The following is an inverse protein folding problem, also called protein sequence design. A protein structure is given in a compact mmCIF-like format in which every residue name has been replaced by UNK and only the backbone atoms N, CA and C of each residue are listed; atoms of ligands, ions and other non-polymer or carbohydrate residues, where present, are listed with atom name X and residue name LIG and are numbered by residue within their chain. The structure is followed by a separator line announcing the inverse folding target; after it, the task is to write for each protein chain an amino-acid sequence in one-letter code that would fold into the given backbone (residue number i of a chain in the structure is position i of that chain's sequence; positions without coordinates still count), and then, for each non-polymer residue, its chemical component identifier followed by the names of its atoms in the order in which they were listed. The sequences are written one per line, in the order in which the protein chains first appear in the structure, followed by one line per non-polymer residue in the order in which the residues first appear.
data_IF_156047575414
#
_entry.id   IF_156047575414
#
_cell.length_a   1.000
_cell.length_b   1.000
_cell.length_c   1.000
_cell.angle_alpha   90.00
_cell.angle_beta   90.00
_cell.angle_gamma   90.00
#
_symmetry.space_group_name_H-M   'P 1'
#
loop_
_entity.id
_entity.type
_entity.pdbx_description
1 polymer ?
#
# COMPACT_ATOMS: atom_id res chain seq x y z
N UNK A 1 -19.35 3.72 -23.95
CA UNK A 1 -19.86 4.65 -22.87
C UNK A 1 -18.36 4.95 -21.65
N UNK A 2 -18.11 6.25 -21.77
CA UNK A 2 -16.98 6.95 -20.95
C UNK A 2 -17.69 6.43 -19.42
N UNK A 3 -18.59 6.32 -19.22
CA UNK A 3 -19.56 5.91 -17.97
C UNK A 3 -19.57 4.36 -17.26
N UNK A 4 -19.08 3.45 -17.84
CA UNK A 4 -18.35 2.10 -17.73
C UNK A 4 -16.80 2.10 -17.73
N UNK A 5 -16.54 2.33 -18.94
CA UNK A 5 -15.07 2.11 -19.44
C UNK A 5 -14.16 2.90 -18.26
N UNK A 6 -14.73 4.45 -17.98
CA UNK A 6 -13.44 5.00 -16.96
C UNK A 6 -13.62 4.03 -15.88
N UNK A 7 -14.69 4.12 -15.05
CA UNK A 7 -14.13 2.88 -13.29
C UNK A 7 -13.71 1.35 -13.86
N UNK A 8 -13.95 1.07 -15.44
CA UNK A 8 -13.01 -0.37 -15.48
C UNK A 8 -11.55 0.01 -15.67
N UNK A 9 -11.70 0.76 -16.32
CA UNK A 9 -10.01 1.05 -16.27
C UNK A 9 -9.15 1.61 -15.22
N UNK A 10 -10.05 2.36 -14.44
CA UNK A 10 -9.45 2.50 -12.83
C UNK A 10 -9.11 1.11 -12.11
N UNK A 11 -9.83 0.56 -12.22
CA UNK A 11 -10.00 -0.65 -11.59
C UNK A 11 -8.65 -1.94 -12.61
N UNK A 12 -8.13 -1.50 -13.30
CA UNK A 12 -7.31 -2.60 -14.63
C UNK A 12 -6.72 -1.84 -13.79
N UNK A 13 -5.98 -0.38 -14.05
CA UNK A 13 -4.88 0.34 -13.82
C UNK A 13 -4.48 0.31 -12.55
N UNK A 14 -4.69 0.29 -11.23
CA UNK A 14 -4.68 -0.25 -10.03
C UNK A 14 -4.22 -1.33 -10.08
N UNK A 15 -5.12 -2.52 -10.08
CA UNK A 15 -4.24 -4.02 -10.29
C UNK A 15 -3.05 -4.48 -10.96
N UNK A 16 -2.99 -3.57 -12.29
CA UNK A 16 -1.90 -4.04 -13.13
C UNK A 16 -0.59 -3.52 -12.24
N UNK A 17 -0.38 -2.38 -11.45
CA UNK A 17 0.32 -1.63 -10.93
C UNK A 17 0.60 -2.36 -9.55
N UNK A 18 -0.19 -2.61 -9.02
CA UNK A 18 -0.26 -3.23 -7.87
C UNK A 18 0.50 -4.53 -7.84
N UNK A 19 0.47 -5.59 -9.01
CA UNK A 19 0.87 -6.78 -9.28
C UNK A 19 2.49 -6.40 -10.04
N UNK A 20 2.61 -5.60 -10.78
CA UNK A 20 3.91 -5.13 -11.22
C UNK A 20 4.92 -4.56 -9.83
N UNK A 21 4.46 -3.17 -9.42
CA UNK A 21 5.54 -2.89 -9.01
C UNK A 21 4.87 -3.23 -7.20
N UNK A 22 4.21 -2.85 -6.89
CA UNK A 22 3.86 -2.41 -5.02
C UNK A 22 4.49 -4.01 -4.66
N UNK A 23 3.20 -4.93 -5.11
CA UNK A 23 3.18 -6.16 -3.92
C UNK A 23 5.01 -6.74 -4.29
N UNK A 24 5.68 -6.75 -5.64
CA UNK A 24 7.17 -7.22 -5.51
C UNK A 24 8.21 -6.65 -4.44
N UNK A 25 7.61 -5.22 -4.08
CA UNK A 25 8.34 -4.26 -3.70
C UNK A 25 8.06 -4.71 -2.02
N UNK A 26 7.45 -4.94 -1.83
CA UNK A 26 6.67 -4.71 -0.48
C UNK A 26 7.29 -6.57 0.01
N UNK A 27 7.26 -6.65 -0.65
CA UNK A 27 7.65 -9.26 -0.28
C UNK A 27 9.20 -8.97 -0.22
N UNK A 28 10.31 -7.83 -1.25
CA UNK A 28 11.64 -7.99 -0.67
C UNK A 28 11.38 -7.07 0.42
N UNK A 29 10.60 -5.96 0.59
CA UNK A 29 11.35 -5.30 1.92
C UNK A 29 10.78 -6.62 3.06
N UNK A 30 9.76 -7.26 2.93
CA UNK A 30 9.63 -8.12 3.96
C UNK A 30 10.75 -9.27 4.41
N UNK A 31 11.29 -9.49 3.19
CA UNK A 31 12.47 -10.32 2.92
C UNK A 31 13.90 -9.93 3.94
N UNK A 32 13.93 -8.93 3.35
CA UNK A 32 14.98 -7.78 4.06
C UNK A 32 15.00 -7.94 5.78
N UNK A 33 13.34 -7.18 6.41
CA UNK A 33 13.15 -7.63 7.45
C UNK A 33 13.66 -8.86 8.32
N UNK A 34 13.25 -10.09 7.11
CA UNK A 34 12.87 -11.34 8.02
C UNK A 34 14.71 -11.55 8.03
N UNK A 35 15.99 -11.34 6.91
CA UNK A 35 17.11 -11.49 7.21
C UNK A 35 17.63 -10.87 8.36
N UNK A 36 17.40 -9.59 8.69
CA UNK A 36 17.54 -8.57 9.79
C UNK A 36 17.06 -9.34 10.85
N UNK A 37 15.64 -10.02 11.09
CA UNK A 37 15.36 -10.42 12.53
C UNK A 37 16.34 -11.91 12.84
N UNK A 38 16.84 -12.64 11.67
CA UNK A 38 18.10 -13.67 12.13
C UNK A 38 19.06 -13.08 12.25
N UNK A 39 19.73 -11.88 11.84
CA UNK A 39 20.93 -11.54 11.88
C UNK A 39 20.92 -11.32 13.97
N UNK A 40 19.84 -10.45 14.06
CA UNK A 40 19.87 -9.86 15.49
C UNK A 40 19.37 -10.59 17.13
N UNK A 41 18.93 -12.11 15.94
CA UNK A 41 18.10 -12.81 16.67
C UNK A 41 18.86 -12.79 18.47
N UNK A 42 19.97 -12.70 18.47
CA UNK A 42 20.82 -12.97 19.83
C UNK A 42 21.23 -11.48 20.21
N UNK A 43 20.97 -10.74 19.67
CA UNK A 43 21.69 -9.42 19.86
C UNK A 43 20.37 -8.62 21.17
N UNK A 44 20.52 -8.58 22.77
CA UNK A 44 20.11 -8.49 23.47
C UNK A 44 19.89 -7.06 23.92
N UNK A 45 18.77 -6.14 23.89
CA UNK A 45 18.79 -4.60 24.12
C UNK A 45 17.85 -5.07 25.61
N UNK A 46 17.53 -3.11 25.80
CA UNK A 46 16.11 -2.46 26.57
C UNK A 46 15.07 -3.09 25.15
N UNK A 47 14.11 -3.24 25.81
CA UNK A 47 12.73 -3.16 25.56
C UNK A 47 12.69 -1.77 26.28
N UNK A 48 11.51 -0.70 25.29
CA UNK A 48 10.27 0.24 25.81
C UNK A 48 9.39 0.43 25.34
N UNK A 49 8.88 0.79 26.47
CA UNK A 49 7.26 1.45 26.63
C UNK A 49 7.32 2.98 27.03
N UNK A 50 6.45 3.80 26.60
CA UNK A 50 6.39 5.15 26.79
C UNK A 50 7.94 5.79 26.48
N UNK A 51 8.51 5.48 25.77
CA UNK A 51 9.65 5.82 25.59
C UNK A 51 10.90 5.29 26.86
N UNK A 52 10.37 4.74 27.86
CA UNK A 52 11.35 4.78 29.13
C UNK A 52 11.52 3.08 29.03
N UNK A 53 12.72 2.65 29.76
CA UNK A 53 13.26 0.94 29.97
C UNK A 53 11.86 0.56 30.82
N UNK A 54 11.90 -0.82 29.77
CA UNK A 54 11.11 -1.87 30.48
C UNK A 54 11.53 -3.13 30.75
N UNK A 55 11.72 -4.08 29.79
CA UNK A 55 12.07 -5.92 29.98
C UNK A 55 12.89 -6.15 29.04
N UNK A 56 14.22 -6.36 29.14
CA UNK A 56 14.77 -7.43 28.17
C UNK A 56 14.60 -7.70 27.12
N UNK A 57 14.95 -7.43 25.66
CA UNK A 57 14.32 -8.20 24.43
C UNK A 57 15.44 -8.40 23.99
N UNK A 58 15.67 -9.27 22.62
CA UNK A 58 16.67 -9.23 21.54
C UNK A 58 16.04 -7.74 20.60
N UNK A 59 16.92 -7.45 19.81
CA UNK A 59 16.76 -6.60 18.51
C UNK A 59 16.14 -7.73 17.72
N UNK A 60 16.25 -8.97 17.08
CA UNK A 60 15.59 -9.62 16.38
C UNK A 60 14.00 -9.90 16.86
N UNK A 61 13.44 -9.67 18.41
CA UNK A 61 12.78 -9.67 18.82
C UNK A 61 11.72 -8.75 18.17
N UNK A 62 12.20 -6.87 18.24
CA UNK A 62 11.78 -5.87 17.57
C UNK A 62 11.51 -5.95 16.21
N UNK A 63 12.60 -6.72 15.17
CA UNK A 63 12.52 -6.67 13.64
C UNK A 63 11.67 -7.70 13.44
N UNK A 64 10.74 -8.96 14.21
CA UNK A 64 9.81 -10.03 14.60
C UNK A 64 8.65 -8.79 14.45
N UNK A 65 8.54 -8.06 15.02
CA UNK A 65 7.39 -7.23 15.00
C UNK A 65 6.77 -6.69 13.62
N UNK A 66 8.09 -5.99 12.95
CA UNK A 66 7.85 -5.37 12.21
C UNK A 66 7.73 -6.48 10.81
N UNK A 67 8.28 -6.97 10.90
CA UNK A 67 8.13 -8.69 9.67
C UNK A 67 6.44 -8.93 10.08
N UNK A 68 5.89 -8.91 10.88
CA UNK A 68 4.53 -9.59 11.13
C UNK A 68 3.54 -8.48 10.87
N UNK A 69 3.94 -6.76 10.83
CA UNK A 69 3.16 -6.30 10.66
C UNK A 69 2.75 -5.57 9.04
N UNK A 70 3.80 -6.20 8.60
CA UNK A 70 4.15 -5.80 6.63
C UNK A 70 3.22 -6.92 6.33
N UNK A 71 3.74 -8.49 6.51
CA UNK A 71 3.39 -9.54 6.41
C UNK A 71 1.36 -8.91 5.89
N UNK A 72 1.04 -8.95 7.18
CA UNK A 72 -0.29 -8.62 7.63
C UNK A 72 -1.08 -7.66 6.88
N UNK A 73 0.32 -6.61 6.44
CA UNK A 73 -0.34 -5.57 5.59
C UNK A 73 -1.03 -5.87 3.98
N UNK A 74 0.60 -6.50 3.46
CA UNK A 74 0.46 -7.76 2.11
C UNK A 74 -0.75 -7.95 2.15
N UNK A 75 -0.99 -9.03 2.92
CA UNK A 75 -2.88 -9.98 2.91
C UNK A 75 -3.74 -8.84 2.55
N UNK A 76 -3.44 -7.79 3.44
CA UNK A 76 -4.94 -6.84 3.59
C UNK A 76 -5.32 -5.89 1.47
N UNK A 77 -3.32 -5.84 1.53
CA UNK A 77 -3.17 -5.35 -0.13
C UNK A 77 -4.08 -6.78 -0.83
N UNK A 78 -3.83 -7.81 -0.74
CA UNK A 78 -4.09 -8.96 -1.72
C UNK A 78 -5.48 -9.13 -1.75
N UNK A 79 -5.99 -9.22 -0.42
CA UNK A 79 -7.68 -9.23 -0.15
C UNK A 79 -8.66 -8.16 -1.47
N UNK A 80 -8.12 -6.87 -0.21
CA UNK A 80 -8.90 -5.64 -1.46
C UNK A 80 -8.46 -5.67 -2.73
N UNK A 81 -7.31 -6.09 -3.22
CA UNK A 81 -7.29 -5.70 -4.44
C UNK A 81 -7.94 -6.84 -5.78
N UNK A 82 -8.26 -8.14 -4.71
CA UNK A 82 -9.31 -9.04 -5.14
C UNK A 82 -10.41 -8.67 -5.86
N UNK A 83 -10.84 -7.49 -5.44
CA UNK A 83 -12.10 -6.97 -5.78
C UNK A 83 -12.33 -6.21 -6.91
N UNK A 84 -11.29 -5.39 -7.37
CA UNK A 84 -10.94 -5.28 -8.69
C UNK A 84 -10.89 -5.89 -9.93
N UNK A 85 -10.90 -7.12 -9.27
CA UNK A 85 -11.00 -7.66 -10.82
C UNK A 85 -12.83 -8.03 -11.19
N UNK A 86 -13.49 -7.45 -11.00
CA UNK A 86 -14.75 -7.13 -11.11
C UNK A 86 -15.09 -5.77 -11.76
N UNK A 87 -15.35 -5.57 -12.88
CA UNK A 87 -15.65 -5.04 -14.10
C UNK A 87 -16.89 -3.93 -14.46
N UNK A 88 -17.05 -2.84 -14.72
CA UNK A 88 -18.05 -2.47 -15.20
C UNK A 88 -18.90 -2.40 -16.50
N UNK A 89 -17.46 -2.87 -17.16
CA UNK A 89 -17.55 -2.84 -18.58
C UNK A 89 -19.13 -3.54 -19.40
N UNK A 90 -19.31 -2.59 -20.16
CA UNK A 90 -21.20 -3.34 -20.65
C UNK A 90 -21.86 -3.13 -19.87
N UNK A 91 -21.97 -1.91 -19.01
CA UNK A 91 -23.36 -1.55 -18.40
C UNK A 91 -23.79 -0.13 -19.13
N UNK A 92 -22.91 0.24 -20.16
CA UNK A 92 -22.97 1.96 -20.82
C UNK A 92 -23.10 2.88 -19.84
N UNK A 93 -24.69 3.37 -20.13
CA UNK A 93 -24.94 4.55 -19.58
C UNK A 93 -24.94 4.68 -18.05
N UNK A 94 -25.65 3.86 -17.69
CA UNK A 94 -26.62 3.79 -16.30
C UNK A 94 -26.37 2.14 -15.68
N UNK A 95 -25.91 1.00 -16.51
CA UNK A 95 -25.92 -0.13 -16.17
C UNK A 95 -26.25 -1.24 -16.30
N UNK A 96 -27.21 -0.77 -17.46
CA UNK A 96 -28.78 -1.50 -18.13
C UNK A 96 -28.12 -2.42 -19.47
N UNK A 97 -26.69 -1.96 -19.69
CA UNK A 97 -26.13 -2.27 -21.09
C UNK A 97 -27.07 -1.90 -22.46
N UNK A 98 -28.04 -1.29 -22.30
CA UNK A 98 -28.24 -0.50 -23.47
C UNK A 98 -27.80 0.15 -24.58
N UNK A 99 -28.20 -0.91 -25.99
CA UNK A 99 -27.17 -0.69 -27.18
C UNK A 99 -25.88 -1.75 -27.12
N UNK A 100 -25.50 -2.21 -26.09
CA UNK A 100 -24.10 -3.51 -25.93
C UNK A 100 -24.87 -4.62 -26.53
N UNK A 101 -24.10 -4.77 -27.89
CA UNK A 101 -23.75 -6.56 -27.89
C UNK A 101 -24.27 -7.92 -26.86
N UNK A 102 -25.19 -8.01 -27.27
CA UNK A 102 -25.25 -9.57 -26.24
C UNK A 102 -24.10 -10.54 -25.78
N UNK A 103 -23.43 -10.46 -24.96
CA UNK A 103 -22.08 -11.05 -23.85
C UNK A 103 -21.18 -9.92 -24.19
N UNK A 104 -21.20 -8.70 -24.77
CA UNK A 104 -19.91 -8.17 -24.90
C UNK A 104 -19.03 -7.95 -23.77
N UNK A 105 -19.19 -7.81 -22.01
CA UNK A 105 -18.85 -7.72 -21.28
C UNK A 105 -17.84 -9.18 -20.96
N UNK A 106 -18.47 -10.39 -21.52
CA UNK A 106 -17.78 -11.36 -20.96
C UNK A 106 -16.73 -11.73 -22.50
N UNK A 107 -17.23 -11.35 -23.34
CA UNK A 107 -16.24 -11.45 -24.24
C UNK A 107 -15.04 -10.01 -23.82
N UNK A 108 -15.03 -9.08 -24.00
CA UNK A 108 -14.44 -7.81 -23.11
C UNK A 108 -13.30 -8.36 -22.18
N UNK A 109 -13.88 -8.79 -21.17
CA UNK A 109 -13.07 -9.59 -19.62
C UNK A 109 -12.08 -10.98 -21.15
N UNK A 110 -12.36 -11.28 -21.46
CA UNK A 110 -11.66 -12.49 -22.05
C UNK A 110 -10.61 -12.01 -23.13
N UNK A 111 -10.48 -11.00 -23.46
CA UNK A 111 -9.43 -10.63 -24.08
C UNK A 111 -8.47 -9.64 -23.20
N UNK A 112 -9.34 -9.52 -22.43
CA UNK A 112 -8.27 -8.22 -21.11
C UNK A 112 -7.74 -9.55 -20.62
N UNK A 113 -7.81 -10.64 -20.44
CA UNK A 113 -7.33 -11.40 -19.62
C UNK A 113 -6.44 -12.25 -19.95
N UNK A 114 -6.53 -12.42 -21.27
CA UNK A 114 -5.74 -12.64 -22.73
C UNK A 114 -4.12 -11.65 -22.66
N UNK A 115 -4.46 -10.40 -22.31
CA UNK A 115 -3.57 -9.08 -22.31
C UNK A 115 -2.88 -9.00 -21.21
N UNK A 116 -3.11 -9.18 -19.85
CA UNK A 116 -2.89 -8.81 -18.30
C UNK A 116 -2.49 -9.79 -17.92
N UNK A 117 -2.81 -11.23 -18.61
CA UNK A 117 -2.31 -12.62 -18.22
C UNK A 117 -2.85 -12.49 -16.41
N UNK A 118 -4.59 -11.69 -16.41
CA UNK A 118 -5.54 -12.21 -14.98
C UNK A 118 -6.29 -12.27 -15.22
N UNK A 119 -7.54 -12.46 -13.71
CA UNK A 119 -8.63 -13.35 -13.82
C UNK A 119 -10.02 -12.30 -13.77
N UNK A 120 -9.77 -10.81 -14.94
CA UNK A 120 -10.85 -10.11 -14.90
C UNK A 120 -12.73 -10.57 -15.54
N UNK A 121 -13.29 -10.08 -14.68
CA UNK A 121 -14.84 -11.00 -14.55
C UNK A 121 -15.74 -9.72 -14.95
N UNK A 122 -17.09 -9.56 -15.24
CA UNK A 122 -17.60 -8.79 -15.71
C UNK A 122 -18.71 -8.73 -13.93
N UNK A 123 -18.57 -7.32 -13.71
CA UNK A 123 -19.37 -7.52 -12.64
C UNK A 123 -20.79 -7.95 -12.28
N UNK A 124 -21.33 -8.48 -11.27
CA UNK A 124 -22.49 -9.32 -11.14
C UNK A 124 -23.41 -8.38 -11.57
N UNK A 125 -23.41 -6.74 -10.94
CA UNK A 125 -24.69 -5.78 -10.81
C UNK A 125 -23.56 -4.57 -11.34
N UNK A 126 -23.93 -4.08 -12.06
CA UNK A 126 -23.61 -3.04 -13.45
C UNK A 126 -23.93 -1.42 -12.50
N UNK A 127 -24.97 -1.63 -12.33
CA UNK A 127 -25.50 -0.52 -11.68
C UNK A 127 -24.59 0.30 -10.92
N UNK A 128 -24.70 -1.24 -9.46
CA UNK A 128 -23.76 -1.11 -8.36
C UNK A 128 -21.92 0.03 -8.70
N UNK A 129 -21.62 -0.75 -9.75
CA UNK A 129 -20.22 -0.74 -10.37
C UNK A 129 -20.46 0.67 -11.50
N UNK A 130 -21.20 1.11 -11.44
CA UNK A 130 -21.00 2.56 -11.98
C UNK A 130 -21.34 4.04 -11.31
N UNK A 131 -22.35 3.24 -10.45
CA UNK A 131 -22.42 4.24 -9.60
C UNK A 131 -21.65 4.42 -8.02
N UNK A 132 -20.92 3.20 -7.10
CA UNK A 132 -20.22 3.01 -6.57
C UNK A 132 -18.54 2.71 -7.09
N UNK A 133 -17.83 3.00 -6.02
CA UNK A 133 -16.57 2.88 -6.07
C UNK A 133 -16.02 2.20 -4.85
N UNK A 134 -16.23 1.38 -4.42
CA UNK A 134 -16.19 1.36 -3.26
C UNK A 134 -14.77 0.13 -2.75
N UNK A 135 -14.36 -0.83 -4.09
CA UNK A 135 -13.09 -1.50 -4.52
C UNK A 135 -12.14 -0.51 -4.49
N UNK A 136 -12.28 0.16 -5.08
CA UNK A 136 -11.66 1.59 -4.90
C UNK A 136 -10.67 2.16 -3.41
N UNK A 137 -12.02 2.37 -3.01
CA UNK A 137 -11.66 3.04 -1.49
C UNK A 137 -11.46 2.37 -0.61
N UNK A 138 -11.74 0.88 -0.62
CA UNK A 138 -11.12 -0.70 0.00
C UNK A 138 -9.43 -0.55 0.26
N UNK A 139 -9.33 -0.58 -1.34
CA UNK A 139 -7.59 -0.62 -1.95
C UNK A 139 -7.06 0.37 -1.11
N UNK A 140 -7.69 1.14 -1.54
CA UNK A 140 -6.98 2.79 -0.82
C UNK A 140 -6.75 2.84 0.65
N UNK A 141 -7.91 2.35 1.39
CA UNK A 141 -7.75 1.96 2.65
C UNK A 141 -6.70 1.10 3.06
N UNK A 142 -6.27 -0.33 2.52
CA UNK A 142 -5.26 -1.11 2.62
C UNK A 142 -3.82 -0.37 2.36
N UNK A 143 -3.68 0.23 1.15
CA UNK A 143 -2.33 1.56 1.30
C UNK A 143 -2.16 2.44 2.65
N UNK A 144 -3.11 3.36 3.32
CA UNK A 144 -3.35 4.13 4.06
C UNK A 144 -2.96 3.22 5.52
N UNK A 145 -3.29 1.69 5.79
CA UNK A 145 -3.03 0.75 6.64
C UNK A 145 -1.68 1.27 6.36
N UNK A 146 -0.87 0.17 5.54
CA UNK A 146 0.42 -0.24 5.07
C UNK A 146 0.99 1.25 5.26
N UNK A 147 0.61 2.07 5.08
CA UNK A 147 0.91 3.58 5.32
C UNK A 147 1.81 3.86 7.14
N UNK A 148 0.73 4.16 7.51
CA UNK A 148 0.90 3.87 9.40
C UNK A 148 1.46 3.24 9.86
N UNK A 149 1.57 1.75 9.34
CA UNK A 149 2.61 0.44 9.69
C UNK A 149 4.24 1.46 9.08
N UNK A 150 3.94 1.54 8.10
CA UNK A 150 5.44 2.03 7.54
C UNK A 150 6.00 3.37 8.47
N UNK A 151 4.80 4.54 9.03
CA UNK A 151 5.56 5.21 9.68
C UNK A 151 5.97 4.55 11.23
N UNK A 152 4.94 3.74 11.60
CA UNK A 152 5.40 3.48 12.75
C UNK A 152 7.11 2.63 12.96
N UNK A 153 6.78 1.86 11.84
CA UNK A 153 8.72 1.07 11.80
C UNK A 153 9.33 2.42 11.68
N UNK A 154 9.61 3.03 10.62
CA UNK A 154 10.63 3.88 10.24
C UNK A 154 10.83 4.81 11.30
N UNK A 155 10.02 5.20 12.19
CA UNK A 155 10.14 6.06 13.53
C UNK A 155 11.06 5.78 13.96
N UNK A 156 10.65 4.16 14.65
CA UNK A 156 11.29 3.22 15.41
C UNK A 156 12.78 3.37 14.91
N UNK A 157 13.26 3.27 13.51
CA UNK A 157 14.48 2.56 13.20
C UNK A 157 15.26 3.72 13.26
N UNK A 158 14.68 5.06 12.70
CA UNK A 158 15.12 6.29 12.62
C UNK A 158 15.38 6.69 14.47
N UNK A 159 14.91 6.50 15.24
CA UNK A 159 14.73 6.80 16.91
C UNK A 159 16.04 6.00 17.01
N UNK A 160 15.98 4.47 17.10
CA UNK A 160 17.05 3.67 17.34
C UNK A 160 18.46 4.01 17.03
N UNK A 161 18.46 4.81 15.36
CA UNK A 161 20.01 4.90 14.96
C UNK A 161 19.99 6.41 15.66
N UNK A 162 19.62 7.22 16.11
CA UNK A 162 19.61 8.33 16.29
C UNK A 162 20.97 8.84 17.24
N UNK A 163 21.69 9.44 17.20
CA UNK A 163 22.99 10.25 17.80
C UNK A 163 24.02 10.10 16.66
N UNK A 164 25.41 9.27 16.73
CA UNK A 164 24.89 8.28 17.86
C UNK A 164 25.70 8.50 19.51
N UNK A 165 26.00 9.61 19.22
CA UNK A 165 27.06 10.11 20.83
C UNK A 165 25.85 10.65 21.82
N UNK A 166 25.08 11.55 21.63
CA UNK A 166 23.59 11.82 22.32
C UNK A 166 22.79 11.30 21.86
N UNK A 167 22.46 10.11 21.48
CA UNK A 167 21.01 10.05 21.54
C UNK A 167 21.22 8.45 21.37
N UNK A 168 20.11 7.16 21.34
CA UNK A 168 20.28 5.82 21.59
C UNK A 168 21.44 5.11 20.92
N UNK A 169 21.42 5.40 19.44
CA UNK A 169 22.79 4.61 18.66
C UNK A 169 22.88 3.47 18.86
N UNK A 170 21.77 2.78 19.07
CA UNK A 170 21.55 1.05 18.72
C UNK A 170 21.52 0.45 17.34
N UNK A 171 21.01 1.36 16.28
CA UNK A 171 21.56 0.84 14.99
C UNK A 171 22.91 2.07 14.36
N UNK A 172 23.36 1.56 13.60
CA UNK A 172 23.76 2.45 12.18
C UNK A 172 23.10 2.21 10.74
N UNK A 173 22.71 3.19 10.36
CA UNK A 173 22.10 3.42 8.71
C UNK A 173 23.46 3.34 8.47
N UNK A 174 23.10 2.48 6.45
CA UNK A 174 24.39 3.26 5.75
C UNK A 174 24.24 4.03 5.75
N UNK A 175 25.29 5.05 5.36
CA UNK A 175 25.71 6.10 4.25
C UNK A 175 25.22 6.25 3.03
N UNK A 176 24.08 6.35 2.56
CA UNK A 176 23.45 6.33 0.96
C UNK A 176 23.64 8.07 0.70
N UNK A 177 24.33 8.99 1.11
CA UNK A 177 25.00 10.23 0.57
C UNK A 177 25.30 10.91 1.44
N UNK A 178 26.27 11.56 1.04
CA UNK A 178 27.68 12.76 1.48
C UNK A 178 26.52 13.20 2.67
N UNK A 179 27.57 13.24 3.91
CA UNK A 179 27.01 13.95 5.24
C UNK A 179 26.83 15.44 4.71
N UNK A 180 26.74 15.88 6.00
CA UNK A 180 26.51 17.71 6.26
C UNK A 180 27.49 18.23 6.18
N UNK A 181 27.44 19.09 4.84
CA UNK A 181 28.86 19.74 3.99
C UNK A 181 29.22 20.94 5.81
N UNK A 182 28.66 21.40 6.67
CA UNK A 182 29.11 21.74 7.40
C UNK A 182 29.58 21.13 9.05
N UNK A 183 29.18 19.70 9.12
CA UNK A 183 29.42 19.41 10.07
C UNK A 183 29.75 17.86 9.39
N UNK A 184 31.30 17.77 9.32
CA UNK A 184 31.91 15.90 8.82
C UNK A 184 31.53 14.82 9.82
N UNK A 185 31.17 13.97 8.72
CA UNK A 185 31.06 12.71 9.63
C UNK A 185 29.22 12.55 9.84
N UNK A 186 28.03 13.82 10.07
CA UNK A 186 27.02 13.78 10.78
C UNK A 186 26.53 13.12 8.92
N UNK A 187 25.16 11.49 8.97
CA UNK A 187 25.04 11.29 7.75
C UNK A 187 23.71 11.04 8.45
N UNK A 188 22.49 11.84 7.37
CA UNK A 188 21.39 12.14 8.27
C UNK A 188 20.58 10.62 7.32
N UNK A 189 19.13 9.77 8.07
CA UNK A 189 18.36 9.10 7.56
C UNK A 189 17.62 9.40 6.47
N UNK A 190 18.08 10.21 5.43
CA UNK A 190 17.37 11.10 4.47
C UNK A 190 16.21 9.78 3.59
N UNK A 191 16.55 8.59 3.62
CA UNK A 191 15.83 7.36 2.92
C UNK A 191 14.38 7.27 3.50
N UNK A 192 14.74 7.11 5.05
CA UNK A 192 13.34 7.06 6.29
C UNK A 192 12.85 8.00 5.52
N UNK A 193 13.10 9.50 5.94
CA UNK A 193 12.68 10.49 5.45
C UNK A 193 11.70 10.83 4.54
N UNK A 194 12.23 10.58 3.47
CA UNK A 194 11.55 10.22 2.21
C UNK A 194 10.35 9.66 2.29
N UNK A 195 10.92 8.12 2.73
CA UNK A 195 9.44 7.29 2.88
C UNK A 195 8.64 7.82 3.46
N UNK A 196 8.77 8.64 4.49
CA UNK A 196 7.82 9.43 5.82
C UNK A 196 6.98 10.46 4.97
N UNK A 197 7.88 11.49 4.07
CA UNK A 197 6.71 11.78 3.41
C UNK A 197 5.96 11.45 2.17
N UNK A 198 6.37 10.60 1.61
CA UNK A 198 5.41 8.99 0.64
C UNK A 198 4.48 8.75 1.82
N UNK A 199 4.21 8.67 2.63
CA UNK A 199 3.51 7.76 3.76
C UNK A 199 2.41 9.06 4.00
N UNK A 200 2.36 9.99 4.32
CA UNK A 200 2.03 11.19 4.73
C UNK A 200 1.19 11.56 3.30
N UNK A 201 1.93 11.73 2.05
CA UNK A 201 0.97 11.95 1.13
C UNK A 201 -0.43 10.97 0.63
N UNK A 202 0.15 9.51 0.74
CA UNK A 202 -0.97 8.66 0.85
C UNK A 202 -1.59 8.43 1.43
N UNK A 203 -1.81 8.88 2.57
CA UNK A 203 -2.84 8.96 3.94
C UNK A 203 -3.23 10.22 3.62
N UNK A 204 -2.72 11.67 2.93
CA UNK A 204 -3.65 12.28 2.84
C UNK A 204 -4.35 12.30 1.16
N UNK A 205 -4.17 11.72 0.12
CA UNK A 205 -4.83 11.03 -0.89
C UNK A 205 -5.57 10.16 -0.66
N UNK A 206 -5.73 9.11 0.06
CA UNK A 206 -6.92 8.36 0.74
C UNK A 206 -7.62 8.65 1.18
N UNK A 207 -7.68 9.88 2.53
CA UNK A 207 -9.12 10.57 2.57
C UNK A 207 -9.66 11.16 1.93
N UNK A 208 -8.97 11.94 0.81
CA UNK A 208 -9.40 12.72 -0.61
C UNK A 208 -10.17 10.97 -1.20
N UNK A 209 -9.74 9.97 -1.53
CA UNK A 209 -10.31 8.60 -1.80
C UNK A 209 -11.91 8.67 -1.33
N UNK A 210 -12.05 8.91 -0.07
CA UNK A 210 -12.78 8.46 1.10
C UNK A 210 -14.04 9.36 0.45
N UNK A 211 -13.69 10.84 0.88
CA UNK A 211 -14.51 11.67 0.61
C UNK A 211 -15.24 11.77 -0.79
N UNK A 212 -14.27 11.60 -2.08
CA UNK A 212 -14.92 11.73 -3.76
C UNK A 212 -16.11 10.25 -3.90
N UNK A 213 -15.13 9.34 -3.12
CA UNK A 213 -16.49 7.91 -3.02
C UNK A 213 -17.88 8.60 -2.07
N UNK A 214 -18.09 9.23 -1.46
CA UNK A 214 -19.15 9.52 -0.83
C UNK A 214 -19.85 9.99 -1.69
N UNK A 215 -19.73 11.08 -2.93
CA UNK A 215 -20.17 12.03 -3.64
C UNK A 215 -20.75 12.09 -4.84
N UNK A 216 -20.86 10.62 -5.31
CA UNK A 216 -21.45 10.05 -6.45
C UNK A 216 -23.23 10.27 -5.98
N UNK A 217 -23.96 10.21 -7.33
CA UNK A 217 -25.21 10.65 -7.30
C UNK A 217 -25.93 9.47 -8.38
N UNK A 218 -27.01 8.85 -7.62
CA UNK A 218 -28.07 7.86 -9.16
C UNK A 218 -27.23 7.02 -9.33
N UNK A 219 -26.83 6.80 -10.75
CA UNK A 219 -26.03 5.86 -11.62
C UNK A 219 -25.08 6.22 -11.99
N UNK A 220 -24.45 7.27 -11.50
CA UNK A 220 -22.78 7.29 -11.34
C UNK A 220 -22.39 7.79 -10.80
N UNK A 221 -20.75 7.79 -10.51
CA UNK A 221 -20.06 8.40 -9.59
C UNK A 221 -18.56 9.06 -10.34
N UNK A 222 -18.68 10.20 -10.57
CA UNK A 222 -17.87 11.22 -11.21
C UNK A 222 -17.02 11.94 -10.95
N UNK A 223 -16.51 11.62 -9.26
CA UNK A 223 -15.16 11.67 -8.79
C UNK A 223 -14.40 11.03 -8.38
#
# INVERSE_FOLDING_TARGET
SSNDTFPTIMHVAINELSIKDLIPSLKDLIKEFQKKKKIFQNIIKIGRTHTQDATPITLGNEFSAFCTQLQACLKRIEISKSELRYLAQGGTAVGSGINAPKKFDKVFCKYLNKLTKDTYKPSQNKFESLASHDPLINFSNSLKTLSISLLKIINDIRFLASGPRSGLGELTLPANEPGSSIMPGKVNPTQIEALSMVCVQVIGNSTTVDLAGSNGHFQLNAY
#
